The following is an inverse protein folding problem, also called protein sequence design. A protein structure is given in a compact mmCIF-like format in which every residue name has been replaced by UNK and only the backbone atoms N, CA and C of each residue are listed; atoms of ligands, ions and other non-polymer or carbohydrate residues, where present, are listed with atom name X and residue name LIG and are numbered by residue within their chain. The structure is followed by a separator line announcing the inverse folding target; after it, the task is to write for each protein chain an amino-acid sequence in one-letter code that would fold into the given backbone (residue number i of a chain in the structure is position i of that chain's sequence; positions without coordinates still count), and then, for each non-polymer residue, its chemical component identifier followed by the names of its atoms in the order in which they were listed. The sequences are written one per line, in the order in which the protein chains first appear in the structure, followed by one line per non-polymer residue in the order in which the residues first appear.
data_IF_716127289996
#
_entry.id   IF_716127289996
#
_cell.length_a   1.000
_cell.length_b   1.000
_cell.length_c   1.000
_cell.angle_alpha   90.00
_cell.angle_beta   90.00
_cell.angle_gamma   90.00
#
_symmetry.space_group_name_H-M   'P 1'
#
loop_
_entity.id
_entity.type
_entity.pdbx_description
1 polymer ?
#
# COMPACT_ATOMS: atom_id res chain seq x y z
N UNK A 1 -48.59 10.84 -28.26
CA UNK A 1 -48.16 11.13 -27.03
C UNK A 1 -46.52 10.23 -26.47
N UNK A 2 -45.41 11.21 -26.21
CA UNK A 2 -43.92 10.21 -27.00
C UNK A 2 -44.56 9.21 -25.07
N UNK A 3 -43.58 7.91 -24.89
CA UNK A 3 -44.08 6.91 -24.29
C UNK A 3 -42.82 7.26 -22.92
N UNK A 4 -43.69 7.91 -21.70
CA UNK A 4 -42.41 8.31 -20.81
C UNK A 4 -41.00 7.12 -20.47
N UNK A 5 -41.77 6.24 -20.40
CA UNK A 5 -40.67 5.12 -20.01
C UNK A 5 -39.33 4.96 -21.35
N UNK A 6 -39.81 5.44 -22.75
CA UNK A 6 -38.68 5.62 -24.10
C UNK A 6 -37.88 6.88 -23.49
N UNK A 7 -38.62 7.95 -22.80
CA UNK A 7 -37.62 8.86 -22.94
C UNK A 7 -36.67 8.37 -21.51
N UNK A 8 -36.97 7.94 -20.89
CA UNK A 8 -36.49 7.27 -19.66
C UNK A 8 -35.39 6.82 -19.59
N UNK A 9 -35.41 5.84 -20.76
CA UNK A 9 -34.18 4.74 -20.75
C UNK A 9 -33.28 5.49 -21.86
N UNK A 10 -33.62 6.38 -22.72
CA UNK A 10 -32.55 7.51 -23.50
C UNK A 10 -31.96 8.42 -22.89
N UNK A 11 -32.52 8.72 -21.57
CA UNK A 11 -31.93 9.39 -20.72
C UNK A 11 -31.15 8.80 -19.72
N UNK A 12 -31.76 7.75 -19.48
CA UNK A 12 -30.05 7.37 -18.63
C UNK A 12 -29.31 6.35 -19.36
N UNK A 13 -29.34 6.19 -20.76
CA UNK A 13 -28.07 5.76 -21.56
C UNK A 13 -27.38 6.41 -21.80
N UNK A 14 -28.06 8.10 -22.37
CA UNK A 14 -27.23 9.14 -22.07
C UNK A 14 -26.14 9.98 -20.71
N UNK A 15 -27.21 9.81 -19.39
CA UNK A 15 -26.44 10.19 -18.53
C UNK A 15 -25.00 8.88 -18.15
N UNK A 16 -25.21 7.85 -18.72
CA UNK A 16 -24.46 6.65 -18.16
C UNK A 16 -23.18 6.92 -19.28
N UNK A 17 -23.63 7.07 -20.71
CA UNK A 17 -22.92 7.62 -21.57
C UNK A 17 -22.07 9.04 -20.77
N UNK A 18 -22.75 9.82 -20.87
CA UNK A 18 -21.78 11.15 -19.88
C UNK A 18 -20.81 10.80 -19.00
N UNK A 19 -21.59 10.33 -17.77
CA UNK A 19 -20.45 9.70 -16.92
C UNK A 19 -19.47 8.55 -17.29
N UNK A 20 -19.32 7.84 -18.09
CA UNK A 20 -18.34 7.26 -18.88
C UNK A 20 -17.17 8.12 -19.55
N UNK A 21 -17.42 9.21 -20.43
CA UNK A 21 -16.95 9.89 -20.89
C UNK A 21 -16.28 11.16 -20.01
N UNK A 22 -16.27 11.22 -18.72
CA UNK A 22 -15.83 11.88 -18.17
C UNK A 22 -14.65 11.55 -17.92
N UNK A 23 -13.19 12.19 -18.36
CA UNK A 23 -12.11 11.30 -18.06
C UNK A 23 -11.78 11.84 -16.41
N UNK A 24 -12.04 10.85 -15.52
CA UNK A 24 -12.04 11.04 -14.08
C UNK A 24 -10.76 12.24 -13.91
N UNK A 25 -10.65 13.42 -13.26
CA UNK A 25 -9.53 14.17 -12.81
C UNK A 25 -8.44 13.50 -12.51
N UNK A 26 -7.35 13.78 -13.39
CA UNK A 26 -5.83 12.59 -12.67
C UNK A 26 -5.72 13.18 -11.21
N UNK A 27 -5.35 11.45 -10.68
CA UNK A 27 -5.34 11.61 -9.13
C UNK A 27 -4.28 12.47 -9.49
N UNK A 28 -3.69 12.72 -7.97
CA UNK A 28 -2.38 13.68 -7.59
C UNK A 28 -1.44 13.17 -7.46
N UNK A 29 -0.29 13.20 -7.53
CA UNK A 29 1.20 12.23 -7.44
C UNK A 29 2.06 13.29 -6.76
N UNK A 30 2.55 13.20 -5.92
CA UNK A 30 3.54 14.04 -5.41
C UNK A 30 4.91 13.25 -5.65
N UNK A 31 5.99 13.60 -6.50
CA UNK A 31 7.03 13.30 -7.02
C UNK A 31 8.33 14.06 -6.13
N UNK A 32 9.08 13.21 -5.30
CA UNK A 32 10.17 13.64 -4.74
C UNK A 32 11.60 12.93 -5.33
N UNK A 33 12.86 13.59 -5.85
CA UNK A 33 13.76 13.24 -6.30
C UNK A 33 15.23 14.05 -5.72
N UNK A 34 15.99 13.27 -5.24
CA UNK A 34 17.47 14.20 -5.15
C UNK A 34 17.47 15.87 -6.31
N UNK A 35 17.74 16.88 -5.24
CA UNK A 35 18.22 17.81 -5.75
C UNK A 35 19.77 17.83 -7.34
N UNK A 36 19.40 18.25 -7.86
CA UNK A 36 20.07 18.04 -9.21
C UNK A 36 19.94 16.85 -10.07
N UNK A 37 19.22 15.74 -9.53
CA UNK A 37 18.85 14.52 -10.68
C UNK A 37 18.15 15.08 -11.82
N UNK A 38 18.82 14.85 -13.36
CA UNK A 38 17.34 14.92 -14.30
C UNK A 38 16.68 13.90 -13.95
N UNK A 39 15.44 14.47 -13.92
CA UNK A 39 14.39 13.17 -13.70
C UNK A 39 13.17 13.44 -14.76
N UNK A 40 13.51 14.18 -15.99
CA UNK A 40 12.79 14.80 -16.94
C UNK A 40 12.02 13.65 -18.00
N UNK A 41 12.84 12.41 -17.80
CA UNK A 41 11.98 11.51 -18.69
C UNK A 41 10.97 10.54 -17.72
N UNK A 42 11.28 10.15 -16.33
CA UNK A 42 10.45 10.06 -15.50
C UNK A 42 9.48 10.61 -15.39
N UNK A 43 9.45 11.93 -15.37
CA UNK A 43 8.28 12.66 -15.22
C UNK A 43 7.28 12.40 -16.16
N UNK A 44 7.68 12.56 -17.92
CA UNK A 44 7.37 12.57 -18.82
C UNK A 44 6.45 10.72 -18.88
N UNK A 45 7.08 9.96 -18.48
CA UNK A 45 6.17 8.79 -17.88
C UNK A 45 4.98 9.49 -17.00
N UNK A 46 5.37 9.59 -15.75
CA UNK A 46 4.37 9.53 -14.67
C UNK A 46 3.34 10.78 -15.23
N UNK A 47 3.46 11.71 -16.04
CA UNK A 47 2.19 12.75 -16.37
C UNK A 47 1.53 12.36 -17.55
N UNK A 48 1.58 11.25 -17.77
CA UNK A 48 0.82 9.98 -18.99
C UNK A 48 -0.12 10.25 -18.04
N UNK A 49 0.14 9.28 -17.09
CA UNK A 49 -1.29 8.79 -15.97
C UNK A 49 -1.56 9.76 -14.48
N UNK A 50 -0.73 10.83 -14.02
CA UNK A 50 -0.82 11.54 -12.97
C UNK A 50 -0.95 13.20 -13.67
N UNK A 51 -1.77 13.79 -12.35
CA UNK A 51 -1.11 14.70 -12.60
C UNK A 51 -0.10 15.56 -11.44
N UNK A 52 0.94 15.20 -11.62
CA UNK A 52 2.57 15.29 -11.25
C UNK A 52 2.54 16.25 -10.40
N UNK A 53 2.96 16.37 -9.59
CA UNK A 53 3.51 17.68 -8.35
C UNK A 53 4.78 17.40 -7.86
N UNK A 54 5.72 18.38 -8.53
CA UNK A 54 6.91 18.24 -8.26
C UNK A 54 7.06 18.82 -6.45
N UNK A 55 7.93 18.02 -6.09
CA UNK A 55 8.03 17.81 -4.23
C UNK A 55 9.43 18.60 -3.85
N UNK A 56 9.82 19.79 -5.30
CA UNK A 56 11.10 20.19 -4.36
C UNK A 56 10.51 21.93 -4.19
N UNK A 57 9.78 21.59 -3.40
CA UNK A 57 8.91 22.42 -2.50
C UNK A 57 9.72 22.57 -1.15
N UNK A 58 9.67 23.90 -0.93
CA UNK A 58 10.96 24.80 0.24
C UNK A 58 10.04 24.37 1.58
N UNK A 59 10.98 23.98 2.67
CA UNK A 59 10.82 22.98 3.66
C UNK A 59 9.41 24.20 4.61
N UNK A 60 9.30 24.90 4.40
CA UNK A 60 8.08 25.41 4.94
C UNK A 60 6.60 25.76 3.94
N UNK A 61 7.14 25.40 3.24
CA UNK A 61 5.41 25.18 2.41
C UNK A 61 4.55 24.10 2.78
N UNK A 62 3.36 23.97 3.03
CA UNK A 62 2.31 23.08 2.74
C UNK A 62 2.29 21.85 1.86
N UNK A 63 2.00 20.86 2.30
CA UNK A 63 1.75 19.86 1.46
C UNK A 63 0.84 19.88 0.43
N UNK A 64 1.19 20.02 -0.49
CA UNK A 64 -1.01 19.97 -1.59
C UNK A 64 -1.61 18.67 -1.82
N UNK A 65 -2.53 19.03 -1.08
CA UNK A 65 -3.52 17.81 -1.79
C UNK A 65 -3.42 16.59 -2.34
N UNK A 66 -2.24 15.77 -1.99
CA UNK A 66 -1.95 14.95 -2.75
C UNK A 66 -2.20 13.72 -2.19
N UNK A 67 -2.62 12.68 -3.20
CA UNK A 67 -2.85 11.34 -3.03
C UNK A 67 -2.29 9.99 -3.07
N UNK A 68 -0.80 10.56 -2.98
CA UNK A 68 0.19 9.51 -3.40
C UNK A 68 1.69 10.18 -3.03
N UNK A 69 2.48 9.78 -2.66
CA UNK A 69 3.71 10.59 -3.25
C UNK A 69 4.77 9.24 -3.08
N UNK A 70 5.22 9.68 -4.25
CA UNK A 70 6.67 8.82 -4.87
C UNK A 70 8.33 9.09 -4.70
N UNK A 71 9.07 8.99 -4.17
CA UNK A 71 10.55 8.72 -4.13
C UNK A 71 11.28 8.14 -5.14
N UNK A 72 12.02 9.18 -6.30
CA UNK A 72 12.53 8.68 -7.37
C UNK A 72 13.82 8.21 -7.04
N UNK A 73 14.34 7.62 -8.26
CA UNK A 73 16.15 7.08 -7.99
C UNK A 73 16.79 6.68 -6.06
N UNK A 74 15.79 6.56 -5.11
CA UNK A 74 16.00 6.13 -4.29
C UNK A 74 17.48 5.52 -4.01
N UNK A 75 18.52 6.25 -3.65
CA UNK A 75 19.28 5.23 -3.46
C UNK A 75 19.68 5.08 -2.04
N UNK A 76 20.74 4.05 -2.07
CA UNK A 76 21.52 3.44 -0.69
C UNK A 76 21.28 4.65 0.55
N UNK A 77 21.88 5.17 0.75
CA UNK A 77 22.31 6.97 1.79
C UNK A 77 20.75 7.14 2.12
N UNK A 78 19.30 7.34 1.21
CA UNK A 78 18.53 7.69 1.61
C UNK A 78 17.54 6.65 2.14
N UNK A 79 17.60 5.26 1.81
CA UNK A 79 17.45 4.18 1.95
C UNK A 79 17.52 3.77 3.48
N UNK A 80 18.76 4.08 3.83
CA UNK A 80 19.56 3.49 5.32
C UNK A 80 18.61 4.79 6.10
N UNK A 81 18.86 6.43 5.82
CA UNK A 81 18.75 7.05 6.92
C UNK A 81 17.49 7.22 6.94
N UNK A 82 16.42 6.76 6.00
CA UNK A 82 14.90 6.70 6.29
C UNK A 82 14.36 5.34 7.24
N UNK A 83 15.17 4.06 6.49
CA UNK A 83 14.79 3.33 7.99
C UNK A 83 15.07 3.22 9.39
N UNK A 84 16.31 4.36 9.59
CA UNK A 84 17.17 4.85 10.65
C UNK A 84 15.99 6.31 11.39
N UNK A 85 15.52 6.65 10.71
CA UNK A 85 14.51 7.80 10.93
C UNK A 85 15.32 8.92 11.14
N UNK A 86 16.54 9.04 10.27
CA UNK A 86 17.44 10.35 9.93
C UNK A 86 16.64 11.27 9.02
N UNK A 87 16.66 12.56 9.69
CA UNK A 87 16.06 13.75 8.76
C UNK A 87 16.79 15.07 8.00
N UNK A 88 18.13 14.52 7.93
CA UNK A 88 19.15 14.95 7.92
C UNK A 88 19.23 15.80 6.72
N UNK A 89 18.10 15.34 5.26
CA UNK A 89 18.05 15.67 4.03
C UNK A 89 16.84 16.16 3.72
N UNK A 90 16.37 17.37 3.15
CA UNK A 90 14.84 17.17 2.43
C UNK A 90 14.42 16.38 2.33
N UNK A 91 14.74 15.15 1.34
CA UNK A 91 14.25 14.45 0.88
C UNK A 91 13.46 13.18 2.22
N UNK A 92 14.47 13.04 3.26
CA UNK A 92 14.02 12.61 4.60
C UNK A 92 12.87 13.26 5.27
N UNK A 93 13.44 14.44 5.43
CA UNK A 93 12.41 15.55 5.98
C UNK A 93 10.89 14.98 5.73
N UNK A 94 10.71 15.28 4.40
CA UNK A 94 9.46 14.59 3.13
C UNK A 94 8.87 13.55 3.93
N UNK A 95 9.70 12.35 3.88
CA UNK A 95 9.45 11.19 4.10
C UNK A 95 9.02 11.08 5.54
N UNK A 96 9.31 12.20 6.54
CA UNK A 96 8.59 11.47 7.73
C UNK A 96 7.13 12.75 7.92
N UNK A 97 7.41 13.40 7.33
CA UNK A 97 5.83 14.38 6.87
C UNK A 97 5.03 13.71 5.96
N UNK A 98 5.07 12.87 5.50
CA UNK A 98 4.37 12.63 4.06
C UNK A 98 3.95 11.40 5.52
N UNK A 99 4.54 10.25 5.98
CA UNK A 99 4.44 9.32 7.01
C UNK A 99 3.47 9.65 8.15
N UNK A 100 3.35 10.99 8.55
CA UNK A 100 3.01 11.31 10.02
C UNK A 100 1.27 11.59 9.46
N UNK A 101 1.46 12.18 8.18
CA UNK A 101 0.33 12.66 7.42
C UNK A 101 -0.71 11.67 6.65
N UNK A 102 -0.14 10.00 6.82
CA UNK A 102 -0.79 8.91 6.51
C UNK A 102 -1.25 8.93 4.85
N UNK A 103 0.09 9.85 3.63
CA UNK A 103 -0.03 9.38 2.60
C UNK A 103 0.88 8.42 2.09
N UNK A 104 -0.19 7.51 1.52
CA UNK A 104 0.88 6.18 0.82
C UNK A 104 2.01 6.68 0.03
N UNK A 105 3.26 6.21 0.46
CA UNK A 105 4.49 6.55 -0.25
C UNK A 105 4.98 4.81 -1.06
N UNK A 106 5.47 5.54 -2.19
CA UNK A 106 6.03 4.64 -2.95
C UNK A 106 8.02 5.10 -3.21
N UNK A 107 8.87 3.48 -3.40
CA UNK A 107 9.94 4.00 -3.59
C UNK A 107 10.40 3.34 -4.68
N UNK A 108 10.79 4.00 -5.79
CA UNK A 108 11.58 3.63 -6.97
C UNK A 108 13.44 3.79 -6.71
N UNK A 109 13.59 2.28 -6.40
CA UNK A 109 15.16 2.66 -6.06
C UNK A 109 16.11 2.80 -7.48
N UNK A 110 17.21 3.18 -7.25
CA UNK A 110 18.24 3.50 -8.39
C UNK A 110 18.94 1.90 -8.83
N UNK A 111 19.44 2.02 -9.86
CA UNK A 111 19.23 0.91 -10.56
C UNK A 111 21.07 0.29 -10.04
N UNK A 112 21.52 0.73 -9.00
CA UNK A 112 22.88 0.32 -8.33
C UNK A 112 22.41 -0.33 -7.01
N UNK A 113 21.44 0.28 -6.31
CA UNK A 113 20.70 -0.26 -5.14
C UNK A 113 20.33 -1.38 -5.23
N UNK A 114 19.14 -1.63 -6.54
CA UNK A 114 18.09 -2.24 -7.06
C UNK A 114 18.99 -3.94 -7.39
N UNK A 115 20.15 -3.16 -7.96
CA UNK A 115 21.22 -4.85 -8.42
C UNK A 115 21.57 -5.24 -7.07
N UNK A 116 22.05 -4.28 -6.35
CA UNK A 116 22.89 -4.74 -4.70
C UNK A 116 21.92 -5.48 -3.98
N UNK A 117 20.33 -5.72 -4.29
CA UNK A 117 19.29 -5.69 -3.41
C UNK A 117 19.14 -6.93 -3.87
N UNK A 118 19.12 -7.39 -5.19
CA UNK A 118 18.66 -8.70 -6.07
C UNK A 118 20.07 -9.82 -6.15
N UNK A 119 20.99 -8.57 -5.66
CA UNK A 119 22.39 -10.02 -5.87
C UNK A 119 22.27 -11.11 -5.01
N UNK A 120 22.47 -12.42 -5.21
CA UNK A 120 22.26 -13.43 -4.11
C UNK A 120 23.27 -13.63 -2.80
N UNK A 121 23.30 -14.03 -1.89
CA UNK A 121 23.72 -13.50 -0.69
C UNK A 121 24.54 -14.69 -0.75
N UNK A 122 24.24 -16.06 -0.73
CA UNK A 122 24.83 -16.89 -0.51
C UNK A 122 25.97 -17.10 -0.82
N UNK A 123 27.20 -17.22 -1.82
CA UNK A 123 27.85 -16.79 -2.12
C UNK A 123 29.04 -15.70 -2.85
N UNK A 124 28.23 -14.54 -2.08
CA UNK A 124 29.11 -13.29 -2.25
C UNK A 124 29.92 -12.70 -1.13
N UNK A 125 30.84 -12.75 -1.10
CA UNK A 125 31.95 -11.89 -0.37
C UNK A 125 31.85 -11.41 0.43
N UNK A 126 30.66 -10.51 0.27
CA UNK A 126 30.40 -9.36 1.04
C UNK A 126 28.75 -9.63 1.64
N UNK A 127 28.12 -11.04 1.50
CA UNK A 127 27.00 -11.64 2.03
C UNK A 127 26.19 -10.97 2.99
N UNK A 128 26.72 -10.71 4.50
CA UNK A 128 27.01 -10.13 5.82
C UNK A 128 26.22 -8.24 5.21
N UNK A 129 26.95 -7.81 4.01
CA UNK A 129 26.66 -6.41 3.86
C UNK A 129 24.94 -6.40 3.18
N UNK A 130 25.29 -7.00 1.94
CA UNK A 130 23.62 -7.26 1.41
C UNK A 130 22.41 -7.44 2.04
N UNK A 131 23.19 -8.26 3.25
CA UNK A 131 21.82 -9.17 4.38
C UNK A 131 21.50 -7.82 4.97
N UNK A 132 22.41 -6.85 5.55
CA UNK A 132 22.13 -5.39 6.33
C UNK A 132 21.26 -4.29 5.53
N UNK A 133 21.75 -4.18 3.95
CA UNK A 133 20.92 -3.29 3.39
C UNK A 133 19.12 -4.00 2.88
N UNK A 134 19.28 -4.84 2.66
CA UNK A 134 17.78 -5.95 2.39
C UNK A 134 17.31 -5.67 3.91
N UNK A 135 18.05 -5.71 4.95
CA UNK A 135 17.15 -5.74 6.43
C UNK A 135 16.48 -4.08 6.24
N UNK A 136 17.29 -2.89 6.04
CA UNK A 136 16.63 -1.95 5.94
C UNK A 136 15.71 -1.58 4.71
N UNK A 137 15.96 -2.13 3.81
CA UNK A 137 14.40 -2.42 2.60
C UNK A 137 13.04 -2.82 3.27
N UNK A 138 13.29 -3.98 4.23
CA UNK A 138 12.35 -4.28 4.96
C UNK A 138 11.69 -3.80 6.13
N UNK A 139 12.78 -2.95 7.04
CA UNK A 139 12.39 -2.59 7.75
C UNK A 139 10.98 -1.33 6.81
N UNK A 140 11.53 -0.50 5.87
CA UNK A 140 10.80 0.81 5.04
C UNK A 140 9.85 -0.22 4.69
N UNK A 141 9.52 -1.25 4.19
CA UNK A 141 8.56 -2.06 3.76
C UNK A 141 7.33 -2.36 5.32
N UNK A 142 8.10 -3.20 5.99
CA UNK A 142 7.29 -2.88 7.61
C UNK A 142 6.34 -1.45 8.44
N UNK A 143 7.36 -0.02 7.47
CA UNK A 143 6.19 1.47 7.54
C UNK A 143 5.00 1.42 6.73
N UNK A 144 4.70 0.62 5.89
CA UNK A 144 3.62 0.34 4.87
C UNK A 144 4.19 0.82 3.40
N UNK A 145 5.46 1.20 3.27
CA UNK A 145 6.15 1.76 1.79
C UNK A 145 5.98 0.39 0.80
N UNK A 146 5.52 1.14 -0.89
CA UNK A 146 5.62 0.23 -1.66
C UNK A 146 7.06 0.58 -2.09
N UNK A 147 7.88 -0.71 -2.58
CA UNK A 147 8.87 -1.03 -3.80
C UNK A 147 8.05 -1.14 -4.72
N UNK A 148 8.36 0.02 -5.99
CA UNK A 148 7.42 -0.44 -7.21
C UNK A 148 8.80 0.44 -8.27
N UNK A 149 8.73 -0.49 -9.62
CA UNK A 149 9.26 0.38 -10.95
C UNK A 149 8.30 1.22 -11.30
N UNK A 150 9.23 2.04 -12.08
CA UNK A 150 8.80 3.63 -12.88
C UNK A 150 7.40 3.33 -13.37
N UNK A 151 7.58 1.68 -14.45
CA UNK A 151 6.04 1.55 -14.95
C UNK A 151 4.92 0.87 -14.06
N UNK A 152 5.03 0.75 -13.08
CA UNK A 152 4.12 0.00 -11.74
C UNK A 152 3.68 1.26 -11.47
N UNK A 153 3.97 2.45 -11.36
CA UNK A 153 3.49 3.60 -10.71
C UNK A 153 1.94 4.37 -11.42
N UNK A 154 0.83 3.69 -11.86
CA UNK A 154 -0.15 3.86 -12.25
C UNK A 154 -1.48 4.28 -10.65
N UNK A 155 -1.99 5.33 -11.26
CA UNK A 155 -3.34 5.40 -10.76
C UNK A 155 -4.23 3.65 -9.98
N UNK A 156 -4.19 3.59 -8.95
CA UNK A 156 -5.10 2.42 -8.52
C UNK A 156 -6.31 3.20 -8.78
N UNK A 157 -6.37 2.56 -9.86
CA UNK A 157 -7.96 2.84 -10.42
C UNK A 157 -8.98 2.47 -9.24
N UNK A 158 -9.58 3.60 -9.07
CA UNK A 158 -11.25 3.07 -7.93
C UNK A 158 -11.51 1.86 -8.35
N UNK A 159 -10.86 0.71 -8.35
CA UNK A 159 -11.48 -0.40 -8.37
C UNK A 159 -12.37 -0.41 -6.91
N UNK A 160 -13.63 -0.40 -7.30
CA UNK A 160 -14.61 -1.56 -6.33
C UNK A 160 -13.47 -2.13 -5.99
N UNK A 161 -13.55 -1.80 -4.42
CA UNK A 161 -12.47 -3.13 -3.81
C UNK A 161 -12.62 -4.35 -4.20
N UNK A 162 -11.96 -4.77 -5.20
CA UNK A 162 -11.63 -5.84 -5.54
C UNK A 162 -11.30 -6.98 -4.18
N UNK A 163 -12.34 -7.40 -3.91
CA UNK A 163 -12.96 -8.81 -2.66
C UNK A 163 -11.43 -9.28 -2.35
N UNK A 164 -10.20 -9.06 -3.13
CA UNK A 164 -9.19 -10.07 -2.76
C UNK A 164 -7.32 -9.60 -2.83
N UNK A 165 -7.65 -8.36 -1.81
CA UNK A 165 -6.56 -7.83 -1.47
C UNK A 165 -7.32 -6.86 -0.59
N UNK A 166 -8.06 -7.34 0.45
CA UNK A 166 -8.32 -6.61 1.60
C UNK A 166 -7.18 -7.43 2.96
N UNK A 167 -6.50 -6.93 3.47
CA UNK A 167 -6.07 -6.46 4.99
C UNK A 167 -5.72 -7.83 5.44
N UNK A 168 -4.31 -8.31 5.64
CA UNK A 168 -3.78 -9.34 6.72
C UNK A 168 -3.70 -8.16 7.99
N UNK A 169 -5.49 -7.80 7.98
CA UNK A 169 -5.90 -7.13 9.49
C UNK A 169 -5.86 -8.87 10.31
N UNK A 170 -5.65 -8.99 10.90
CA UNK A 170 -5.92 -10.20 11.96
C UNK A 170 -8.01 -9.97 12.18
N UNK A 171 -8.29 -10.30 11.21
CA UNK A 171 -9.85 -10.47 11.39
C UNK A 171 -10.20 -11.07 12.99
N UNK A 172 -10.12 -10.61 14.32
CA UNK A 172 -10.37 -11.24 15.42
C UNK A 172 -11.30 -11.56 15.62
N UNK A 173 -11.54 -12.96 14.98
CA UNK A 173 -12.60 -13.58 14.86
C UNK A 173 -12.80 -14.07 16.47
N UNK A 174 -14.29 -13.49 16.57
CA UNK A 174 -14.43 -14.12 18.29
C UNK A 174 -15.68 -15.30 18.21
N UNK A 175 -14.78 -16.38 18.99
CA UNK A 175 -15.78 -17.58 19.14
C UNK A 175 -16.20 -17.12 20.73
N UNK A 176 -17.43 -17.15 20.34
CA UNK A 176 -18.64 -17.14 21.65
C UNK A 176 -19.47 -18.59 21.84
N UNK A 177 -20.21 -18.62 22.98
CA UNK A 177 -20.65 -20.17 22.95
C UNK A 177 -21.93 -20.32 22.14
N UNK A 178 -22.64 -19.26 21.45
CA UNK A 178 -23.55 -19.78 20.52
C UNK A 178 -22.85 -20.43 19.23
N UNK A 179 -21.32 -19.92 18.81
CA UNK A 179 -20.66 -20.54 17.45
C UNK A 179 -20.45 -21.94 18.15
N UNK A 180 -20.48 -22.57 19.53
CA UNK A 180 -19.92 -23.42 19.77
C UNK A 180 -21.13 -24.04 19.84
N UNK A 181 -22.06 -24.05 20.17
CA UNK A 181 -23.58 -24.67 20.42
C UNK A 181 -24.27 -24.82 19.23
N UNK A 182 -24.32 -24.32 18.08
CA UNK A 182 -24.09 -24.47 16.43
C UNK A 182 -22.91 -25.27 16.41
N UNK A 183 -22.02 -25.76 16.49
CA UNK A 183 -21.09 -26.16 15.72
C UNK A 183 -21.06 -27.79 15.70
N UNK A 184 -21.60 -28.70 14.76
CA UNK A 184 -21.75 -29.61 14.19
C UNK A 184 -20.17 -30.27 13.98
N UNK A 185 -19.52 -30.83 15.47
CA UNK A 185 -17.82 -31.92 14.65
C UNK A 185 -17.70 -31.71 16.14
N UNK A 186 -16.28 -33.10 16.61
CA UNK A 186 -15.79 -32.72 17.58
C UNK A 186 -14.39 -32.14 17.34
N UNK A 187 -13.59 -31.65 16.61
CA UNK A 187 -12.91 -30.75 16.40
C UNK A 187 -13.53 -29.64 15.87
N UNK A 188 -12.68 -27.94 16.61
CA UNK A 188 -12.97 -26.70 15.70
C UNK A 188 -11.68 -26.46 16.07
N UNK A 189 -11.57 -26.05 14.25
CA UNK A 189 -9.96 -25.60 14.22
C UNK A 189 -10.46 -24.40 13.88
N UNK A 190 -9.64 -23.44 14.41
CA UNK A 190 -9.69 -21.97 14.87
C UNK A 190 -8.26 -21.40 14.27
N UNK A 191 -8.39 -19.99 13.21
CA UNK A 191 -7.06 -19.08 12.78
C UNK A 191 -5.92 -18.73 14.32
N UNK A 192 -4.70 -18.89 13.81
CA UNK A 192 -4.02 -17.98 14.73
C UNK A 192 -4.63 -16.30 15.01
N UNK A 193 -4.72 -16.17 16.25
CA UNK A 193 -5.03 -14.84 16.56
C UNK A 193 -6.75 -14.58 16.74
N UNK A 194 -7.18 -15.64 16.58
CA UNK A 194 -8.54 -15.54 17.44
C UNK A 194 -9.07 -15.62 18.54
N UNK A 195 -9.92 -15.22 18.67
CA UNK A 195 -10.26 -14.48 20.27
C UNK A 195 -11.23 -15.55 20.95
N UNK A 196 -11.16 -16.23 21.79
CA UNK A 196 -12.23 -17.58 22.20
C UNK A 196 -12.54 -17.47 23.31
N UNK A 197 -13.74 -16.85 24.01
CA UNK A 197 -14.93 -16.19 25.03
C UNK A 197 -14.53 -17.78 26.19
N UNK A 198 -14.51 -16.95 27.28
CA UNK A 198 -14.15 -18.30 28.10
C UNK A 198 -15.57 -19.21 28.22
N UNK A 199 -16.67 -18.84 28.17
CA UNK A 199 -18.08 -19.32 27.98
C UNK A 199 -17.83 -20.10 26.94
N UNK A 200 -17.79 -19.98 25.65
CA UNK A 200 -16.71 -20.45 24.30
C UNK A 200 -16.08 -21.93 24.64
N UNK A 201 -14.87 -21.59 25.48
CA UNK A 201 -14.18 -22.41 25.65
C UNK A 201 -14.56 -23.69 26.79
N UNK A 202 -15.87 -23.24 27.85
CA UNK A 202 -16.39 -24.16 28.83
C UNK A 202 -17.39 -25.06 27.86
N UNK A 203 -18.20 -24.24 27.10
CA UNK A 203 -19.22 -25.04 26.39
C UNK A 203 -18.14 -26.21 25.48
N UNK A 204 -17.58 -26.00 24.76
CA UNK A 204 -16.44 -26.54 24.06
C UNK A 204 -16.07 -27.98 25.00
N UNK A 205 -16.15 -27.98 26.13
CA UNK A 205 -15.31 -28.71 26.86
C UNK A 205 -16.90 -29.46 27.56
N UNK A 206 -17.66 -29.31 27.37
CA UNK A 206 -19.43 -29.24 27.95
C UNK A 206 -19.47 -30.55 26.26
N UNK A 207 -20.07 -30.00 25.36
CA UNK A 207 -19.86 -30.89 24.38
C UNK A 207 -18.73 -31.14 23.48
N UNK A 208 -17.47 -32.27 24.33
CA UNK A 208 -16.81 -32.47 23.94
C UNK A 208 -16.24 -32.22 22.08
N UNK A 209 -15.81 -31.11 22.20
CA UNK A 209 -15.54 -29.88 21.28
C UNK A 209 -14.12 -29.85 21.52
N UNK A 210 -12.99 -30.70 20.53
CA UNK A 210 -11.62 -30.16 20.69
C UNK A 210 -11.65 -28.72 20.10
N UNK A 211 -11.03 -27.54 20.38
CA UNK A 211 -10.62 -26.45 19.59
C UNK A 211 -9.23 -26.47 19.26
N UNK A 212 -8.36 -26.36 18.16
CA UNK A 212 -7.30 -26.27 17.40
C UNK A 212 -7.16 -24.95 16.70
N UNK A 213 -5.57 -24.81 16.75
CA UNK A 213 -5.69 -23.69 15.66
C UNK A 213 -4.63 -23.73 14.64
N UNK A 214 -4.85 -23.18 13.60
CA UNK A 214 -4.34 -23.85 12.32
C UNK A 214 -2.96 -22.61 12.35
#
# INVERSE_FOLDING_TARGET
MIDPKLIESIVREVLGQIETNRESPKSRLLVISKQGESIAKELSILESYWNVVSGNIQENDSLPDVQQAVFLNVDQTTLVKAALGFTDTLENKRFVQLMTMEIPISFVLDQTLQKLIQTDGNEHRYSGYLEHIRAYKNTIESFGVTFLRLEELKPLKESKPSHDQIQRKPSKTLITQEKVDNHTGTELVVKQGTIITPLAMDKARELGIKITFL
#
